data_IF_945343511688
#
_entry.id   IF_945343511688
#
_cell.length_a   1.000
_cell.length_b   1.000
_cell.length_c   1.000
_cell.angle_alpha   90.00
_cell.angle_beta   90.00
_cell.angle_gamma   90.00
#
_symmetry.space_group_name_H-M   'P 1'
#
loop_
_entity.id
_entity.type
_entity.pdbx_description
1 polymer ?
#
# COMPACT_ATOMS: atom_id res chain seq x y z
N UNK A 1 -22.37 -7.48 -9.05
CA UNK A 1 -22.66 -7.81 -8.09
C UNK A 1 -21.33 -9.26 -7.90
N UNK A 2 -21.29 -9.89 -8.94
CA UNK A 2 -20.06 -10.95 -8.93
C UNK A 2 -18.61 -10.64 -9.17
N UNK A 3 -18.50 -9.46 -9.21
CA UNK A 3 -17.02 -8.66 -9.36
C UNK A 3 -16.92 -8.56 -7.94
N UNK A 4 -17.77 -8.31 -7.11
CA UNK A 4 -17.18 -8.21 -5.59
C UNK A 4 -17.14 -9.20 -4.84
N UNK A 5 -17.65 -10.49 -5.24
CA UNK A 5 -17.58 -11.84 -4.71
C UNK A 5 -16.00 -12.78 -4.92
N UNK A 6 -15.89 -12.38 -6.32
CA UNK A 6 -14.29 -12.52 -6.84
C UNK A 6 -13.18 -11.87 -5.84
N UNK A 7 -13.52 -10.40 -5.48
CA UNK A 7 -12.85 -9.60 -5.14
C UNK A 7 -12.91 -10.29 -3.19
N UNK A 8 -13.95 -10.69 -2.92
CA UNK A 8 -13.90 -10.68 -1.58
C UNK A 8 -13.52 -12.35 -1.35
N UNK A 9 -13.62 -13.28 -2.07
CA UNK A 9 -13.24 -14.54 -2.55
C UNK A 9 -11.60 -14.87 -2.55
N UNK A 10 -11.20 -13.95 -3.41
CA UNK A 10 -9.36 -13.35 -3.38
C UNK A 10 -8.96 -12.68 -2.02
N UNK A 11 -9.50 -11.84 -1.52
CA UNK A 11 -9.16 -10.99 -0.41
C UNK A 11 -9.21 -12.39 1.11
N UNK A 12 -10.16 -13.41 1.24
CA UNK A 12 -10.44 -14.60 2.01
C UNK A 12 -9.13 -15.08 1.65
N UNK A 13 -9.14 -15.88 0.61
CA UNK A 13 -8.06 -16.82 -0.01
C UNK A 13 -6.51 -16.34 0.54
N UNK A 14 -6.46 -15.01 0.31
CA UNK A 14 -4.87 -14.48 -0.25
C UNK A 14 -4.85 -14.89 2.35
N UNK A 15 -5.66 -14.14 2.61
CA UNK A 15 -5.21 -14.00 4.02
C UNK A 15 -5.29 -15.70 4.57
N UNK A 16 -6.24 -16.88 4.25
CA UNK A 16 -5.95 -18.08 4.44
C UNK A 16 -4.49 -18.57 4.23
N UNK A 17 -3.90 -18.40 2.33
CA UNK A 17 -2.67 -18.54 2.46
C UNK A 17 -1.77 -18.13 3.62
N UNK A 18 -2.02 -16.91 4.04
CA UNK A 18 -0.68 -16.12 4.79
C UNK A 18 -0.83 -16.75 6.57
N UNK A 19 -2.18 -16.99 6.28
CA UNK A 19 -2.39 -17.60 8.01
C UNK A 19 -1.99 -18.96 8.31
N UNK A 20 -2.01 -20.04 7.03
CA UNK A 20 -0.88 -21.09 6.49
C UNK A 20 0.30 -20.92 6.83
N UNK A 21 0.75 -20.86 5.80
CA UNK A 21 2.39 -19.92 6.03
C UNK A 21 2.87 -19.78 7.46
N UNK A 22 1.81 -18.65 8.22
CA UNK A 22 2.29 -18.30 9.62
C UNK A 22 2.24 -19.58 10.62
N UNK A 23 1.19 -20.21 10.78
CA UNK A 23 1.26 -22.12 11.22
C UNK A 23 2.14 -22.64 10.65
N UNK A 24 2.81 -22.77 10.08
CA UNK A 24 3.58 -23.84 9.00
C UNK A 24 5.24 -23.66 9.66
N UNK A 25 5.71 -22.23 9.66
CA UNK A 25 6.90 -21.33 10.03
C UNK A 25 6.90 -20.70 12.01
N UNK A 26 5.85 -21.61 12.32
CA UNK A 26 5.52 -21.06 13.75
C UNK A 26 6.36 -22.13 14.15
N UNK A 27 7.74 -21.53 15.01
CA UNK A 27 8.33 -21.86 15.49
C UNK A 27 10.01 -22.02 14.68
N UNK A 28 10.13 -21.26 13.57
CA UNK A 28 11.57 -21.50 12.96
C UNK A 28 11.31 -19.97 12.51
N UNK A 29 12.68 -19.39 13.21
CA UNK A 29 13.57 -18.28 12.77
C UNK A 29 13.90 -18.25 11.20
N UNK A 30 13.37 -17.23 10.27
CA UNK A 30 13.48 -17.32 9.05
C UNK A 30 14.69 -16.53 8.91
N UNK A 31 15.64 -16.74 7.65
CA UNK A 31 16.60 -16.72 7.44
C UNK A 31 16.90 -14.75 7.35
N UNK A 32 18.03 -13.95 7.69
CA UNK A 32 17.73 -12.45 7.51
C UNK A 32 17.82 -11.65 6.30
N UNK A 33 18.38 -13.04 5.14
CA UNK A 33 17.97 -12.42 4.07
C UNK A 33 16.43 -12.35 3.40
N UNK A 34 16.20 -13.30 4.00
CA UNK A 34 14.56 -13.22 3.72
C UNK A 34 13.76 -12.22 4.02
N UNK A 35 13.56 -11.97 5.00
CA UNK A 35 13.11 -10.84 6.07
C UNK A 35 13.82 -9.33 5.83
N UNK A 36 14.68 -9.22 5.16
CA UNK A 36 15.23 -7.82 4.09
C UNK A 36 14.33 -7.77 3.31
N UNK A 37 14.09 -9.14 2.47
CA UNK A 37 13.36 -9.24 1.24
C UNK A 37 12.38 -8.65 1.02
N UNK A 38 11.78 -9.54 2.20
CA UNK A 38 10.20 -9.36 2.40
C UNK A 38 10.22 -7.84 2.64
N UNK A 39 10.92 -6.88 3.71
CA UNK A 39 10.59 -5.48 3.88
C UNK A 39 10.62 -4.56 3.14
N UNK A 40 10.79 -5.35 1.48
CA UNK A 40 10.93 -4.20 0.31
C UNK A 40 9.79 -4.56 -0.54
N UNK A 41 9.00 -5.71 -0.15
CA UNK A 41 7.56 -6.03 -0.90
C UNK A 41 6.58 -4.90 -0.63
N UNK A 42 6.19 -4.00 0.65
CA UNK A 42 5.59 -2.86 0.67
C UNK A 42 5.63 -1.39 -0.09
N UNK A 43 7.08 -1.31 -0.13
CA UNK A 43 7.39 -0.48 -1.03
C UNK A 43 7.46 -0.64 -2.52
N UNK A 44 7.72 -1.62 -3.33
CA UNK A 44 7.66 -2.00 -4.30
C UNK A 44 5.79 -2.14 -4.90
N UNK A 45 5.35 -2.83 -3.65
CA UNK A 45 3.42 -2.28 -4.13
C UNK A 45 3.44 -1.39 -4.17
N UNK A 46 3.81 -0.37 -3.46
CA UNK A 46 3.28 1.02 -3.43
C UNK A 46 3.53 1.55 -4.43
N UNK A 47 4.84 1.55 -5.02
CA UNK A 47 5.94 2.32 -6.36
C UNK A 47 4.61 1.51 -7.43
N UNK A 48 4.60 0.20 -7.79
CA UNK A 48 4.08 -0.23 -8.76
C UNK A 48 2.51 -0.20 -9.08
N UNK A 49 1.95 0.97 -7.94
CA UNK A 49 0.40 1.07 -7.51
C UNK A 49 0.46 2.66 -8.16
N UNK A 50 1.37 3.50 -7.08
CA UNK A 50 1.86 4.69 -8.11
C UNK A 50 2.22 4.87 -9.80
N UNK A 51 2.84 3.91 -9.86
CA UNK A 51 3.14 3.61 -11.18
C UNK A 51 1.72 4.01 -12.33
N UNK A 52 1.04 2.51 -11.86
CA UNK A 52 -0.38 2.47 -12.42
C UNK A 52 -1.28 3.30 -12.66
N UNK A 53 -1.06 4.34 -10.98
CA UNK A 53 -1.97 5.05 -11.09
C UNK A 53 -1.79 6.71 -12.00
N UNK A 54 -0.40 6.72 -11.94
CA UNK A 54 -0.12 7.81 -12.78
C UNK A 54 0.24 7.20 -14.31
N UNK A 55 -0.62 6.21 -15.05
CA UNK A 55 -0.44 6.26 -16.41
C UNK A 55 -1.38 7.05 -16.59
N UNK A 56 -2.55 7.71 -16.16
CA UNK A 56 -3.09 8.71 -16.30
C UNK A 56 -2.68 10.31 -15.96
N UNK A 57 -1.99 11.53 -16.31
CA UNK A 57 -1.78 12.45 -16.05
C UNK A 57 -2.08 12.88 -14.83
N UNK A 58 -1.57 13.10 -13.59
CA UNK A 58 -1.65 12.71 -12.11
C UNK A 58 -1.92 14.09 -12.05
N UNK A 59 -3.47 14.19 -11.88
CA UNK A 59 -3.84 15.70 -11.07
C UNK A 59 -3.17 16.21 -10.14
N UNK A 60 -2.61 17.85 -9.98
CA UNK A 60 -1.91 18.68 -9.01
C UNK A 60 -2.39 17.93 -7.27
N UNK A 61 -3.71 17.28 -6.98
CA UNK A 61 -4.11 16.43 -6.10
C UNK A 61 -3.60 15.48 -5.87
N UNK A 62 -3.27 14.39 -6.33
CA UNK A 62 -2.52 13.40 -6.74
C UNK A 62 -0.77 13.86 -6.28
N UNK A 63 -0.41 14.63 -7.05
CA UNK A 63 0.74 14.67 -6.78
C UNK A 63 1.31 15.44 -5.04
N UNK A 64 0.48 16.24 -4.67
CA UNK A 64 -0.03 16.89 -3.42
C UNK A 64 0.20 16.10 -2.44
N UNK A 65 -0.99 14.86 -2.29
CA UNK A 65 -1.10 13.52 -1.71
C UNK A 65 -0.21 12.61 -1.62
N UNK A 66 0.46 12.01 -2.93
CA UNK A 66 1.82 11.29 -2.44
C UNK A 66 3.34 12.49 -2.32
N UNK A 67 3.35 13.50 -2.13
CA UNK A 67 4.51 14.21 -1.61
C UNK A 67 3.83 14.39 -0.15
N UNK A 68 3.23 14.66 0.31
CA UNK A 68 2.92 14.25 1.96
C UNK A 68 2.61 12.87 2.42
N UNK A 69 2.20 12.09 1.26
CA UNK A 69 2.44 10.41 1.70
C UNK A 69 4.01 10.11 1.94
N UNK A 70 4.60 10.87 1.04
CA UNK A 70 6.52 10.38 1.02
C UNK A 70 6.88 11.20 1.84
N UNK A 71 6.57 12.35 2.36
CA UNK A 71 7.13 12.99 3.89
C UNK A 71 7.13 12.29 4.82
N UNK A 72 5.47 12.14 5.33
CA UNK A 72 5.05 10.77 6.92
C UNK A 72 6.30 9.81 7.04
N UNK A 73 6.31 9.06 5.30
CA UNK A 73 6.69 7.78 5.64
C UNK A 73 8.53 8.02 5.22
N UNK A 74 8.50 8.88 5.28
CA UNK A 74 10.47 9.09 5.19
C UNK A 74 10.72 9.60 6.84
N UNK A 75 9.43 9.89 7.80
CA UNK A 75 9.77 10.30 8.81
C UNK A 75 9.51 9.28 9.83
N UNK A 76 8.40 8.80 9.47
CA UNK A 76 7.87 7.38 10.21
C UNK A 76 8.16 6.07 10.11
N UNK A 77 9.23 6.07 9.18
CA UNK A 77 9.70 4.54 8.40
C UNK A 77 8.28 3.44 8.32
N UNK A 78 6.77 4.18 8.47
CA UNK A 78 6.17 3.18 8.68
C UNK A 78 4.91 3.93 7.45
N UNK A 79 4.22 3.10 6.52
CA UNK A 79 3.91 2.49 5.53
C UNK A 79 1.90 3.42 5.81
N UNK A 80 1.64 3.10 6.91
CA UNK A 80 0.37 3.61 7.51
C UNK A 80 0.05 4.26 7.53
N UNK A 81 1.52 5.71 8.06
CA UNK A 81 1.50 6.49 8.32
C UNK A 81 0.94 7.10 6.94
N UNK A 82 2.21 6.62 6.18
CA UNK A 82 1.96 7.56 4.78
C UNK A 82 0.23 7.61 4.02
N UNK A 83 -0.20 6.37 4.07
CA UNK A 83 -1.56 6.27 3.58
C UNK A 83 -2.88 7.05 4.96
N UNK A 84 -2.47 7.56 5.87
CA UNK A 84 -3.20 8.03 6.85
C UNK A 84 -2.61 9.37 6.21
N UNK A 85 -1.80 9.84 5.86
CA UNK A 85 -1.45 11.23 5.64
C UNK A 85 -1.98 11.71 3.85
N UNK A 86 -1.64 10.85 2.90
CA UNK A 86 -1.80 11.02 1.40
C UNK A 86 -3.32 11.41 1.28
N UNK A 87 -3.74 9.98 1.87
CA UNK A 87 -5.51 10.53 1.20
C UNK A 87 -6.31 11.30 1.75
N UNK A 88 -6.07 11.86 3.08
CA UNK A 88 -6.96 13.31 3.36
C UNK A 88 -5.75 14.53 2.42
N UNK A 89 -4.90 14.55 2.31
CA UNK A 89 -4.42 15.34 1.53
C UNK A 89 -4.98 15.78 0.04
N UNK A 90 -4.99 14.33 -0.63
CA UNK A 90 -5.95 13.93 -1.71
C UNK A 90 -7.06 15.11 -1.78
N UNK A 91 -7.66 14.38 -0.45
CA UNK A 91 -9.47 14.65 -0.55
C UNK A 91 -9.54 16.25 -0.22
N UNK A 92 -8.53 17.05 0.72
CA UNK A 92 -8.38 18.58 0.70
C UNK A 92 -8.34 19.20 -0.92
N UNK A 93 -7.36 18.60 -1.35
CA UNK A 93 -7.02 19.25 -2.57
C UNK A 93 -7.91 19.08 -3.92
N UNK A 94 -8.30 18.43 -3.89
CA UNK A 94 -9.42 17.73 -4.46
C UNK A 94 -11.00 18.67 -4.33
N UNK A 95 -11.38 19.25 -2.87
CA UNK A 95 -12.01 19.75 -2.25
C UNK A 95 -11.99 21.41 -2.32
N UNK A 96 -11.30 21.49 -2.57
CA UNK A 96 -10.53 23.19 -2.98
C UNK A 96 -10.43 23.09 -4.73
N UNK A 97 -10.90 22.34 -5.34
CA UNK A 97 -11.31 22.47 -6.93
C UNK A 97 -9.86 22.79 -7.70
N UNK A 98 -9.05 22.20 -7.17
CA UNK A 98 -7.85 21.37 -7.59
C UNK A 98 -7.96 20.45 -8.65
N UNK A 99 -9.12 19.90 -8.82
CA UNK A 99 -9.45 18.50 -9.59
C UNK A 99 -9.94 18.69 -11.51
#
# INVERSE_FOLDING_TARGET
MTLWLVVLATAVGTYLIRASLLVLWSGRTPPSAVVTRAALVAPAALAALLVSTGAHAPGLPVVLGCIAGFAVTYRTRNVMHALAAGLPVVWIAQAAGLG
#
